data_IF_290252445394
#
_entry.id   IF_290252445394
#
_cell.length_a   1.000
_cell.length_b   1.000
_cell.length_c   1.000
_cell.angle_alpha   90.00
_cell.angle_beta   90.00
_cell.angle_gamma   90.00
#
_symmetry.space_group_name_H-M   'P 1'
#
loop_
_entity.id
_entity.type
_entity.pdbx_description
1 polymer ?
#
# COMPACT_ATOMS: atom_id res chain seq x y z
N UNK A 1 -2.08 -4.67 24.17
CA UNK A 1 -1.93 -3.47 22.51
C UNK A 1 -3.27 -3.27 22.63
N UNK A 2 -3.56 -1.98 22.27
CA UNK A 2 -4.85 -1.83 22.18
C UNK A 2 -5.88 -1.90 21.20
N UNK A 3 -7.14 -2.18 20.52
CA UNK A 3 -7.80 -1.90 19.52
C UNK A 3 -7.10 -0.21 18.57
N UNK A 4 -6.93 0.47 19.39
CA UNK A 4 -6.14 2.29 18.42
C UNK A 4 -4.70 2.24 18.28
N UNK A 5 -4.17 0.80 19.23
CA UNK A 5 -2.56 0.96 18.69
C UNK A 5 -2.64 0.01 17.48
N UNK A 6 -3.47 -0.51 17.44
CA UNK A 6 -3.30 -1.52 15.77
C UNK A 6 -3.84 -1.35 14.60
N UNK A 7 -4.84 -0.15 14.79
CA UNK A 7 -5.68 0.59 14.16
C UNK A 7 -4.31 1.76 13.42
N UNK A 8 -3.43 2.66 14.62
CA UNK A 8 -2.78 3.44 14.30
C UNK A 8 -1.35 3.36 13.92
N UNK A 9 -0.91 1.57 14.50
CA UNK A 9 0.09 1.38 13.48
C UNK A 9 -0.10 0.69 11.80
N UNK A 10 -1.64 0.02 11.87
CA UNK A 10 -1.82 0.01 10.34
C UNK A 10 -1.91 1.00 9.60
N UNK A 11 -2.72 2.51 9.89
CA UNK A 11 -2.06 3.51 9.10
C UNK A 11 -0.98 3.93 8.84
N UNK A 12 -0.03 3.80 9.72
CA UNK A 12 1.47 4.39 9.59
C UNK A 12 2.03 3.43 8.72
N UNK A 13 1.73 2.21 8.83
CA UNK A 13 2.34 1.24 7.85
C UNK A 13 1.96 1.79 6.30
N UNK A 14 0.15 2.10 5.71
CA UNK A 14 -0.17 2.25 4.74
C UNK A 14 0.73 3.63 4.32
N UNK A 15 0.42 4.73 4.89
CA UNK A 15 1.07 5.98 4.74
C UNK A 15 2.52 6.00 4.48
N UNK A 16 3.71 5.15 5.16
CA UNK A 16 4.95 4.87 4.81
C UNK A 16 4.78 3.74 3.57
N UNK A 17 4.02 3.22 2.81
CA UNK A 17 4.13 2.73 1.42
C UNK A 17 3.45 3.37 0.61
N UNK A 18 2.33 4.50 0.91
CA UNK A 18 2.37 5.77 0.28
C UNK A 18 3.18 6.74 -0.26
N UNK A 19 4.26 6.68 0.87
CA UNK A 19 5.21 7.97 0.77
C UNK A 19 6.49 7.31 -0.07
N UNK A 20 6.45 5.86 -0.16
CA UNK A 20 7.41 5.49 -1.06
C UNK A 20 7.32 5.75 -2.35
N UNK A 21 5.92 5.08 -2.22
CA UNK A 21 5.23 5.00 -3.90
C UNK A 21 4.93 6.37 -4.74
N UNK A 22 5.03 7.75 -3.95
CA UNK A 22 4.88 8.66 -4.41
C UNK A 22 5.89 9.17 -4.74
N UNK A 23 7.56 8.82 -3.77
CA UNK A 23 8.84 9.30 -4.60
C UNK A 23 9.25 8.57 -5.69
N UNK A 24 8.46 7.09 -6.00
CA UNK A 24 9.10 6.65 -7.10
C UNK A 24 7.84 7.17 -8.46
N UNK A 25 7.05 7.75 -8.13
CA UNK A 25 5.77 8.43 -9.11
C UNK A 25 6.92 10.07 -9.76
N UNK A 26 6.98 10.57 -8.96
CA UNK A 26 8.16 11.24 -8.94
C UNK A 26 9.33 10.57 -9.80
N UNK A 27 10.44 10.14 -9.49
CA UNK A 27 10.95 9.82 -10.57
C UNK A 27 10.50 9.53 -11.43
N UNK A 28 9.51 8.69 -11.89
CA UNK A 28 9.34 8.20 -13.14
C UNK A 28 8.39 9.23 -14.19
N UNK A 29 7.92 10.40 -13.46
CA UNK A 29 7.06 11.47 -14.19
C UNK A 29 8.10 12.72 -14.22
N UNK A 30 8.56 12.87 -13.23
CA UNK A 30 8.65 14.31 -13.23
C UNK A 30 10.62 14.53 -13.32
N UNK A 31 11.59 13.10 -13.12
CA UNK A 31 12.80 13.40 -13.73
C UNK A 31 12.59 12.74 -14.98
N UNK A 32 12.33 12.48 -16.00
CA UNK A 32 11.97 11.60 -17.31
C UNK A 32 12.41 13.02 -18.05
N UNK A 33 13.36 12.31 -19.09
CA UNK A 33 13.78 13.28 -19.62
C UNK A 33 13.59 13.57 -20.90
N UNK A 34 13.06 14.63 -21.50
CA UNK A 34 12.26 15.56 -22.60
C UNK A 34 11.87 15.12 -23.73
N UNK A 35 13.08 13.76 -23.98
CA UNK A 35 12.99 13.15 -25.44
C UNK A 35 12.10 12.11 -25.36
N UNK A 36 10.92 12.43 -24.55
CA UNK A 36 10.06 11.43 -23.84
C UNK A 36 9.41 10.01 -24.51
N UNK A 37 8.99 9.93 -26.03
CA UNK A 37 8.29 8.99 -26.33
C UNK A 37 8.51 7.54 -26.33
N UNK A 38 9.23 7.20 -24.99
CA UNK A 38 9.57 5.93 -24.85
C UNK A 38 8.29 5.54 -23.82
N UNK A 39 7.38 3.97 -24.65
CA UNK A 39 6.44 3.54 -24.15
C UNK A 39 6.36 2.73 -22.78
N UNK A 40 7.85 2.41 -23.04
CA UNK A 40 8.04 1.94 -21.47
C UNK A 40 8.12 2.35 -20.46
N UNK A 41 8.78 3.66 -20.48
CA UNK A 41 8.84 4.41 -19.30
C UNK A 41 7.39 4.94 -19.03
N UNK A 42 6.10 5.46 -20.22
CA UNK A 42 5.14 5.75 -19.75
C UNK A 42 4.29 4.83 -19.09
N UNK A 43 4.71 3.72 -19.35
CA UNK A 43 3.99 2.29 -18.61
C UNK A 43 4.35 2.37 -17.60
N UNK A 44 5.53 2.38 -16.86
CA UNK A 44 5.84 1.90 -15.56
C UNK A 44 5.36 3.59 -14.65
N UNK A 45 5.57 4.42 -15.40
CA UNK A 45 4.82 5.83 -14.67
C UNK A 45 3.19 5.67 -14.35
N UNK A 46 2.66 4.98 -15.32
CA UNK A 46 1.21 5.01 -15.09
C UNK A 46 0.56 3.49 -14.20
N UNK A 47 1.78 2.69 -14.11
CA UNK A 47 1.80 1.73 -13.05
C UNK A 47 1.92 1.91 -11.41
N UNK A 48 2.91 3.25 -12.00
CA UNK A 48 3.71 3.60 -10.51
C UNK A 48 1.94 4.47 -9.93
N UNK A 49 1.32 5.42 -10.57
CA UNK A 49 0.17 6.00 -10.04
C UNK A 49 -0.89 5.19 -9.76
N UNK A 50 -0.80 4.14 -10.27
CA UNK A 50 -2.43 2.84 -10.54
C UNK A 50 -1.91 2.69 -8.91
N UNK A 51 -0.69 2.46 -8.69
CA UNK A 51 -0.18 2.26 -7.25
C UNK A 51 -0.97 2.95 -6.21
N UNK A 52 -0.37 4.32 -6.54
CA UNK A 52 -0.47 5.67 -5.95
C UNK A 52 -2.07 5.75 -5.67
N UNK A 53 -2.63 5.24 -6.55
CA UNK A 53 -4.28 5.25 -6.00
C UNK A 53 -5.04 4.67 -5.57
N UNK A 54 -4.58 3.58 -5.24
CA UNK A 54 -5.11 2.23 -4.51
C UNK A 54 -4.67 2.72 -3.10
N UNK A 55 -3.52 2.79 -2.67
CA UNK A 55 -2.85 3.32 -1.69
C UNK A 55 -3.59 4.93 -0.76
N UNK A 56 -3.77 5.65 -1.73
CA UNK A 56 -4.87 6.63 -1.26
C UNK A 56 -6.12 6.19 -1.32
N UNK A 57 -6.87 5.34 -1.69
CA UNK A 57 -8.10 4.86 -1.45
C UNK A 57 -8.07 4.45 0.01
N UNK A 58 -7.20 3.27 -0.11
CA UNK A 58 -6.47 2.56 1.18
C UNK A 58 -6.56 3.53 2.37
N UNK A 59 -5.38 4.96 2.47
CA UNK A 59 -5.57 5.84 3.41
C UNK A 59 -7.35 6.56 3.76
N UNK A 60 -7.88 6.63 2.77
CA UNK A 60 -9.39 6.80 3.08
C UNK A 60 -10.00 6.13 3.79
N UNK A 61 -9.79 5.20 4.25
CA UNK A 61 -10.35 4.29 4.76
C UNK A 61 -10.35 4.89 6.11
N UNK A 62 -9.66 5.01 6.92
CA UNK A 62 -8.82 5.79 7.52
C UNK A 62 -9.40 7.26 8.18
N UNK A 63 -10.31 7.86 7.10
CA UNK A 63 -10.92 8.82 7.48
C UNK A 63 -12.32 8.96 8.59
N UNK A 64 -12.60 9.60 9.11
CA UNK A 64 -13.29 9.42 10.29
C UNK A 64 -13.19 9.26 11.75
N UNK A 65 -14.25 8.75 12.09
CA UNK A 65 -14.41 8.11 13.54
C UNK A 65 -14.77 6.28 13.03
N UNK A 66 -13.14 5.58 14.26
CA UNK A 66 -13.55 4.04 13.67
C UNK A 66 -14.64 3.11 14.07
N UNK A 67 -14.78 2.14 12.85
CA UNK A 67 -16.17 1.62 13.26
C UNK A 67 -16.79 0.98 14.52
N UNK A 68 -17.83 1.36 15.12
CA UNK A 68 -18.36 0.71 16.23
C UNK A 68 -18.32 -0.64 16.58
N UNK A 69 -18.45 -1.11 15.74
CA UNK A 69 -18.83 -3.19 15.60
C UNK A 69 -18.02 -3.80 15.15
N UNK A 70 -17.48 -5.33 15.26
CA UNK A 70 -16.78 -6.26 14.93
C UNK A 70 -16.98 -6.06 13.56
N UNK A 71 -18.23 -6.11 13.28
CA UNK A 71 -18.44 -6.46 11.29
C UNK A 71 -18.18 -5.18 10.89
N UNK A 72 -18.12 -4.19 11.33
CA UNK A 72 -17.56 -2.50 10.67
C UNK A 72 -16.18 -2.45 10.37
N UNK A 73 -15.51 -3.05 11.39
CA UNK A 73 -14.09 -3.48 11.60
C UNK A 73 -14.00 -4.23 10.28
N UNK A 74 -13.99 -5.58 10.35
CA UNK A 74 -13.96 -6.54 9.53
C UNK A 74 -13.79 -6.08 8.22
N UNK A 75 -14.95 -5.39 7.88
CA UNK A 75 -15.14 -4.70 6.27
C UNK A 75 -14.29 -3.90 5.97
N UNK A 76 -13.76 -2.52 7.21
CA UNK A 76 -12.52 -2.23 6.76
C UNK A 76 -11.70 -2.81 6.80
N UNK A 77 -11.13 -3.67 7.54
CA UNK A 77 -9.37 -4.54 6.96
C UNK A 77 -9.86 -5.65 5.75
N UNK A 78 -11.14 -5.52 5.63
CA UNK A 78 -11.05 -6.47 4.13
C UNK A 78 -10.95 -5.77 2.76
N UNK A 79 -11.51 -4.07 2.97
CA UNK A 79 -11.16 -3.35 1.83
C UNK A 79 -9.81 -3.03 1.62
N UNK A 80 -9.23 -2.17 2.77
CA UNK A 80 -7.63 -2.20 3.19
C UNK A 80 -7.13 -3.48 2.75
N UNK A 81 -7.25 -4.95 2.97
CA UNK A 81 -6.39 -6.10 2.32
C UNK A 81 -6.73 -6.27 0.74
N UNK A 82 -7.69 -6.04 0.43
CA UNK A 82 -7.90 -5.51 -1.22
C UNK A 82 -7.37 -4.79 -1.27
N UNK A 83 -6.91 -3.62 -1.06
CA UNK A 83 -6.25 -1.93 -1.97
C UNK A 83 -4.93 -2.50 -1.89
N UNK A 84 -4.42 -3.19 -0.68
CA UNK A 84 -2.94 -3.24 -0.77
C UNK A 84 -2.66 -4.28 -1.30
N UNK A 85 -3.47 -5.35 -1.25
CA UNK A 85 -2.97 -6.44 -2.15
C UNK A 85 -2.99 -6.20 -3.70
N UNK A 86 -3.97 -5.49 -4.06
CA UNK A 86 -4.05 -4.80 -5.17
C UNK A 86 -2.40 -4.47 -5.45
N UNK A 87 -2.23 -3.23 -4.91
CA UNK A 87 -0.84 -2.35 -5.25
C UNK A 87 0.38 -3.31 -5.42
N UNK A 88 -0.12 -4.35 -4.52
CA UNK A 88 1.55 -5.13 -4.36
C UNK A 88 1.19 -6.23 -5.32
N UNK A 89 0.40 -6.71 -5.59
CA UNK A 89 0.24 -7.05 -7.42
C UNK A 89 0.63 -6.57 -8.58
N UNK A 90 0.16 -5.36 -8.55
CA UNK A 90 1.04 -4.38 -9.82
C UNK A 90 2.64 -4.36 -9.22
N UNK A 91 2.57 -4.04 -8.08
CA UNK A 91 4.28 -3.68 -8.16
C UNK A 91 5.03 -5.08 -8.34
N UNK A 92 4.42 -6.20 -7.63
CA UNK A 92 5.69 -7.83 -7.99
C UNK A 92 5.46 -8.17 -9.41
N UNK A 93 3.94 -7.80 -10.22
CA UNK A 93 3.87 -8.55 -11.08
C UNK A 93 4.24 -7.63 -12.52
N UNK A 94 4.27 -6.45 -12.22
CA UNK A 94 3.59 -5.51 -13.29
C UNK A 94 5.00 -4.44 -12.97
N UNK A 95 5.75 -4.09 -12.16
CA UNK A 95 6.78 -3.14 -12.03
C UNK A 95 8.07 -4.13 -11.43
N UNK A 96 8.16 -5.17 -10.95
CA UNK A 96 9.89 -5.86 -10.72
C UNK A 96 9.53 -7.15 -11.29
N UNK A 97 8.44 -7.52 -12.01
CA UNK A 97 8.59 -8.59 -13.06
C UNK A 97 10.10 -8.13 -14.02
N UNK A 98 10.67 -9.31 -14.49
CA UNK A 98 11.59 -9.24 -15.22
C UNK A 98 11.39 -8.98 -16.19
N UNK A 99 10.66 -8.83 -17.35
CA UNK A 99 10.53 -8.05 -18.36
C UNK A 99 10.00 -6.73 -18.60
N UNK A 100 9.23 -6.14 -18.17
CA UNK A 100 8.93 -4.82 -17.64
C UNK A 100 10.72 -3.60 -17.63
N UNK A 101 11.35 -4.29 -16.45
CA UNK A 101 12.78 -4.06 -15.92
C UNK A 101 13.79 -4.06 -17.33
N UNK A 102 13.88 -5.28 -17.86
CA UNK A 102 14.55 -5.59 -18.72
C UNK A 102 14.40 -4.88 -20.10
N UNK A 103 13.45 -4.67 -20.60
CA UNK A 103 13.15 -3.65 -21.55
C UNK A 103 13.23 -2.35 -21.43
N UNK A 104 13.39 -2.02 -20.22
CA UNK A 104 12.98 -0.61 -19.90
C UNK A 104 14.91 -0.21 -20.10
N UNK A 105 15.49 -1.10 -18.96
CA UNK A 105 16.42 -1.06 -19.04
C UNK A 105 18.13 -1.00 -20.30
N UNK A 106 17.06 -2.39 -20.83
CA UNK A 106 17.72 -2.57 -22.59
C UNK A 106 17.90 -1.19 -23.23
N UNK A 107 16.52 -0.32 -23.00
CA UNK A 107 16.16 0.90 -23.79
C UNK A 107 16.92 2.15 -23.57
N UNK A 108 17.01 1.99 -22.27
CA UNK A 108 17.99 3.02 -21.77
C UNK A 108 19.17 3.34 -21.65
N UNK A 109 19.83 1.69 -21.72
CA UNK A 109 21.04 1.68 -22.16
C UNK A 109 21.66 1.86 -23.67
N UNK A 110 21.08 1.92 -24.72
CA UNK A 110 20.90 2.43 -26.31
C UNK A 110 20.90 3.58 -26.21
N UNK A 111 20.27 4.57 -25.23
CA UNK A 111 20.12 6.19 -25.36
C UNK A 111 21.53 6.89 -24.74
N UNK A 112 22.04 7.74 -25.36
CA UNK A 112 23.12 8.51 -24.77
C UNK A 112 22.27 9.48 -23.66
N UNK A 113 23.06 10.22 -22.99
CA UNK A 113 22.83 11.06 -21.52
C UNK A 113 22.21 10.79 -20.19
N UNK A 114 21.24 11.46 -20.45
CA UNK A 114 20.57 11.17 -19.02
C UNK A 114 19.83 9.95 -18.38
N UNK A 115 19.44 9.10 -19.73
CA UNK A 115 18.76 8.04 -19.58
C UNK A 115 18.73 6.90 -18.58
N UNK A 116 20.43 6.55 -18.46
CA UNK A 116 21.08 5.77 -17.62
C UNK A 116 20.72 5.89 -16.22
N UNK A 117 20.90 7.04 -15.93
CA UNK A 117 21.16 7.91 -14.96
C UNK A 117 19.59 7.65 -14.14
N UNK A 118 18.68 8.31 -14.67
CA UNK A 118 17.06 8.25 -14.55
C UNK A 118 16.89 7.24 -14.35
N UNK A 119 17.32 6.25 -15.14
CA UNK A 119 16.37 4.45 -15.08
C UNK A 119 17.08 4.45 -13.88
N UNK A 120 18.47 4.46 -13.17
CA UNK A 120 18.95 4.02 -11.90
C UNK A 120 18.51 5.13 -10.81
N UNK A 121 17.75 6.37 -11.05
CA UNK A 121 17.27 6.55 -10.00
C UNK A 121 15.45 5.89 -9.65
N UNK A 122 15.07 5.92 -11.15
CA UNK A 122 13.66 4.83 -10.87
C UNK A 122 13.80 3.38 -10.12
N UNK A 123 14.78 2.63 -10.24
CA UNK A 123 15.57 1.47 -9.62
C UNK A 123 15.43 1.28 -8.38
N UNK A 124 16.37 2.91 -7.78
CA UNK A 124 16.37 3.28 -6.40
C UNK A 124 15.11 3.24 -5.76
N UNK A 125 14.10 3.84 -6.55
CA UNK A 125 12.90 4.50 -5.75
C UNK A 125 11.94 3.02 -5.99
N UNK A 126 12.12 2.07 -6.52
CA UNK A 126 11.87 0.85 -6.85
C UNK A 126 12.08 -0.13 -5.72
N UNK A 127 12.87 0.14 -5.12
CA UNK A 127 13.97 -0.89 -4.32
C UNK A 127 13.26 -0.46 -2.80
N UNK A 128 13.12 1.12 -2.89
CA UNK A 128 12.64 1.64 -1.86
C UNK A 128 11.31 1.39 -0.87
N UNK A 129 10.23 0.55 -2.42
CA UNK A 129 8.95 0.21 -2.29
C UNK A 129 8.58 -0.99 -1.34
N UNK A 130 9.68 -1.81 -1.17
CA UNK A 130 9.96 -3.62 -0.87
C UNK A 130 8.96 -3.33 0.31
N UNK A 131 10.49 -2.72 1.03
CA UNK A 131 9.87 -2.85 2.70
C UNK A 131 8.50 -1.89 3.42
N UNK A 132 7.89 -0.76 2.81
CA UNK A 132 6.76 -0.63 3.43
C UNK A 132 6.04 -1.24 3.02
N UNK A 133 6.04 -1.99 1.25
CA UNK A 133 5.06 -3.19 1.17
C UNK A 133 4.72 -4.39 1.73
N UNK A 134 5.89 -4.84 2.19
CA UNK A 134 5.99 -6.29 2.71
C UNK A 134 4.81 -5.66 4.42
N UNK A 135 5.55 -4.62 4.98
CA UNK A 135 5.04 -4.23 6.62
C UNK A 135 3.90 -3.74 6.70
N UNK A 136 3.61 -3.26 5.24
CA UNK A 136 1.71 -2.92 5.16
C UNK A 136 0.95 -3.94 4.98
N UNK A 137 0.99 -4.88 4.05
CA UNK A 137 0.72 -6.44 4.04
C UNK A 137 0.25 -6.88 5.57
N UNK A 138 1.37 -7.40 6.29
CA UNK A 138 1.93 -7.87 7.27
C UNK A 138 1.01 -7.27 8.61
N UNK A 139 1.05 -5.74 8.43
CA UNK A 139 0.20 -5.30 9.60
C UNK A 139 -0.82 -5.39 9.19
N UNK A 140 -2.15 -5.85 7.93
CA UNK A 140 -3.03 -6.08 7.69
C UNK A 140 -3.50 -7.26 7.73
N UNK A 141 -2.57 -8.48 7.55
CA UNK A 141 -2.58 -9.29 7.67
C UNK A 141 -2.71 -9.63 9.85
N UNK A 142 -1.86 -8.90 10.34
CA UNK A 142 -1.76 -9.43 11.85
C UNK A 142 -3.56 -8.54 12.71
N UNK A 143 -3.93 -8.02 11.61
CA UNK A 143 -4.52 -6.75 12.50
C UNK A 143 -5.79 -8.23 12.25
N UNK A 144 -6.41 -8.96 10.90
CA UNK A 144 -7.42 -10.13 10.89
C UNK A 144 -7.58 -10.80 11.09
N UNK A 145 -6.00 -11.26 11.76
CA UNK A 145 -5.88 -12.76 12.53
C UNK A 145 -6.18 -12.26 13.66
N UNK A 146 -5.84 -10.69 14.26
CA UNK A 146 -6.02 -10.66 15.75
C UNK A 146 -7.60 -10.95 15.69
N UNK A 147 -8.43 -9.77 15.19
CA UNK A 147 -9.82 -10.30 14.74
C UNK A 147 -10.30 -11.46 15.20
N UNK A 148 -10.12 -12.16 14.21
CA UNK A 148 -10.21 -13.82 13.79
C UNK A 148 -10.42 -14.71 15.26
N UNK A 149 -8.96 -14.59 16.10
CA UNK A 149 -8.63 -15.10 16.88
C UNK A 149 -9.13 -14.74 17.78
N UNK A 150 -9.43 -13.19 18.44
CA UNK A 150 -9.74 -13.03 19.86
C UNK A 150 -11.29 -13.72 20.01
N UNK A 151 -11.15 -13.71 21.40
CA UNK A 151 -12.70 -14.61 21.90
C UNK A 151 -13.59 -13.38 21.81
N UNK A 152 -14.78 -13.56 21.96
CA UNK A 152 -15.80 -12.66 21.59
C UNK A 152 -15.77 -11.85 23.29
N UNK A 153 -15.45 -10.42 22.78
CA UNK A 153 -15.71 -10.09 24.33
C UNK A 153 -17.24 -9.88 24.70
N UNK A 154 -16.56 -10.92 26.12
CA UNK A 154 -18.48 -10.32 26.79
C UNK A 154 -19.02 -9.52 27.07
N UNK A 155 -19.58 -8.84 26.37
CA UNK A 155 -20.21 -7.45 26.60
C UNK A 155 -21.01 -7.60 27.96
N UNK A 156 -20.47 -6.91 29.33
CA UNK A 156 -21.00 -7.72 30.59
C UNK A 156 -22.46 -7.13 30.99
N UNK A 157 -23.15 -8.15 30.96
CA UNK A 157 -24.65 -8.11 30.43
C UNK A 157 -25.11 -7.72 31.76
N UNK A 158 -25.10 -6.58 32.18
CA UNK A 158 -25.26 -5.73 33.62
C UNK A 158 -26.90 -6.16 33.89
N UNK A 159 -26.61 -7.67 34.42
CA UNK A 159 -28.38 -8.42 34.72
C UNK A 159 -28.82 -7.76 36.05
N UNK A 160 -29.58 -6.47 36.08
CA UNK A 160 -30.03 -5.77 37.33
C UNK A 160 -30.97 -6.38 37.24
N UNK A 161 -31.50 -7.62 37.84
CA UNK A 161 -31.75 -8.53 39.01
C UNK A 161 -32.06 -7.69 39.95
N UNK A 162 -33.25 -6.68 40.32
CA UNK A 162 -33.71 -6.26 41.14
C UNK A 162 -35.24 -6.93 41.25
N UNK A 163 -35.62 -8.13 41.63
CA UNK A 163 -36.54 -8.55 42.65
C UNK A 163 -36.59 -7.76 43.60
N UNK A 164 -37.13 -7.42 44.30
CA UNK A 164 -37.63 -7.08 46.07
C UNK A 164 -39.05 -6.13 45.71
N UNK A 165 -39.88 -6.55 45.93
CA UNK A 165 -41.03 -7.02 47.17
C UNK A 165 -41.40 -5.35 47.61
#
# INVERSE_FOLDING_TARGET
MTVDDSRAGLHRAVQELWLAVAELVLSTNDDQPEESDLASAEHVAQLAVEIQGRLAEALDVFVGSPPATTEGVLRELCDLERLVREAGLIYWRDLRAHDPVYQLRGSTRRRSGAWPSWWSGVEQSLERCEEPLVAAGEAVGAALHELVTSPPTETTRTNTSRRSS
#
